data_IF_459146197558
#
_entry.id   IF_459146197558
#
_cell.length_a   1.000
_cell.length_b   1.000
_cell.length_c   1.000
_cell.angle_alpha   90.00
_cell.angle_beta   90.00
_cell.angle_gamma   90.00
#
_symmetry.space_group_name_H-M   'P 1'
#
loop_
_entity.id
_entity.type
_entity.pdbx_description
1 polymer ?
#
# COMPACT_ATOMS: atom_id res chain seq x y z
N UNK A 1 -11.96 10.74 37.84
CA UNK A 1 -12.63 10.64 35.97
C UNK A 1 -10.90 11.16 35.18
N UNK A 2 -10.62 9.88 34.93
CA UNK A 2 -9.19 10.00 33.49
C UNK A 2 -9.92 9.44 32.19
N UNK A 3 -10.46 10.11 31.53
CA UNK A 3 -10.40 9.81 30.39
C UNK A 3 -8.65 9.38 29.22
N UNK A 4 -8.32 9.13 29.56
CA UNK A 4 -7.01 8.46 28.79
C UNK A 4 -7.25 8.18 27.40
N UNK A 5 -7.73 8.86 26.82
CA UNK A 5 -7.79 8.84 24.90
C UNK A 5 -6.50 8.33 24.40
N UNK A 6 -6.23 6.38 24.93
CA UNK A 6 -5.53 6.02 23.85
C UNK A 6 -6.55 5.62 22.82
N UNK A 7 -5.77 6.87 21.84
CA UNK A 7 -5.68 6.31 20.43
C UNK A 7 -5.02 5.24 20.38
N UNK A 8 -5.88 4.17 19.98
CA UNK A 8 -4.81 3.30 19.77
C UNK A 8 -4.24 2.84 18.41
N UNK A 9 -3.12 2.15 18.24
CA UNK A 9 -2.56 1.84 16.80
C UNK A 9 -3.39 2.13 15.55
N UNK A 10 -4.82 1.47 16.08
CA UNK A 10 -5.87 1.08 14.90
C UNK A 10 -6.38 2.28 14.50
N UNK A 11 -6.45 3.41 15.61
CA UNK A 11 -7.30 5.11 15.63
C UNK A 11 -6.26 5.33 14.17
N UNK A 12 -4.99 5.56 14.99
CA UNK A 12 -3.82 6.12 13.66
C UNK A 12 -3.86 5.12 12.61
N UNK A 13 -3.69 4.18 12.36
CA UNK A 13 -3.69 3.46 11.15
C UNK A 13 -5.57 3.42 10.09
N UNK A 14 -6.53 3.76 11.16
CA UNK A 14 -7.55 4.10 10.67
C UNK A 14 -7.78 5.25 9.81
N UNK A 15 -7.26 6.22 10.84
CA UNK A 15 -7.02 7.52 10.35
C UNK A 15 -6.63 8.20 9.40
N UNK A 16 -5.08 7.14 9.25
CA UNK A 16 -4.19 7.67 8.21
C UNK A 16 -4.60 7.39 7.14
N UNK A 17 -5.64 6.24 6.99
CA UNK A 17 -6.29 5.63 5.79
C UNK A 17 -7.90 6.34 5.31
N UNK A 18 -8.01 7.00 6.07
CA UNK A 18 -9.92 7.27 6.33
C UNK A 18 -10.71 6.88 6.50
N UNK A 19 -10.48 5.21 7.62
CA UNK A 19 -11.50 4.00 7.52
C UNK A 19 -10.95 2.97 6.87
N UNK A 20 -11.72 1.82 6.93
CA UNK A 20 -11.45 0.74 6.27
C UNK A 20 -12.07 0.60 4.85
N UNK A 21 -13.19 1.44 4.30
CA UNK A 21 -13.97 1.54 3.11
C UNK A 21 -13.36 2.57 1.86
N UNK A 22 -12.36 3.35 2.54
CA UNK A 22 -11.42 3.89 1.67
C UNK A 22 -10.05 2.99 1.65
N UNK A 23 -9.49 2.09 2.94
CA UNK A 23 -8.52 1.47 2.61
C UNK A 23 -8.93 0.64 1.48
N UNK A 24 -10.19 -0.24 1.30
CA UNK A 24 -10.80 -1.02 0.23
C UNK A 24 -10.89 -0.07 -1.01
N UNK A 25 -11.18 0.49 -1.28
CA UNK A 25 -11.12 1.22 -2.76
C UNK A 25 -10.11 1.94 -3.41
N UNK A 26 -8.77 2.37 -1.95
CA UNK A 26 -7.71 2.03 -2.42
C UNK A 26 -6.63 0.71 -3.02
N UNK A 27 -7.08 -0.21 -2.45
CA UNK A 27 -6.82 -1.26 -2.44
C UNK A 27 -7.53 -1.75 -4.11
N UNK A 28 -8.48 -1.48 -4.49
CA UNK A 28 -9.13 -1.81 -5.59
C UNK A 28 -8.59 -1.27 -6.78
N UNK A 29 -8.27 0.42 -6.23
CA UNK A 29 -7.86 1.13 -7.33
C UNK A 29 -6.71 0.85 -7.44
N UNK A 30 -5.54 0.48 -6.36
CA UNK A 30 -4.06 0.38 -6.82
C UNK A 30 -4.06 -1.36 -7.76
N UNK A 31 -4.85 -2.34 -7.73
CA UNK A 31 -5.14 -3.07 -8.44
C UNK A 31 -5.67 -2.67 -9.66
N UNK A 32 -6.52 -2.13 -9.88
CA UNK A 32 -6.91 -0.98 -11.11
C UNK A 32 -5.24 -0.79 -12.08
N UNK A 33 -4.99 0.28 -11.41
CA UNK A 33 -3.85 0.82 -11.98
C UNK A 33 -2.97 -0.11 -12.14
N UNK A 34 -2.39 -1.06 -11.43
CA UNK A 34 -1.51 -2.26 -11.96
C UNK A 34 -1.73 -2.48 -13.23
N UNK A 35 -2.82 -2.92 -13.35
CA UNK A 35 -4.18 -3.77 -14.70
C UNK A 35 -3.94 -2.42 -15.52
N UNK A 36 -4.35 -1.55 -15.65
CA UNK A 36 -3.40 -0.36 -16.64
C UNK A 36 -2.62 -0.51 -17.29
N UNK A 37 -1.21 0.21 -16.12
CA UNK A 37 0.02 -0.37 -16.44
C UNK A 37 0.33 -1.10 -17.05
N UNK A 38 -0.05 -2.89 -16.55
CA UNK A 38 0.34 -3.80 -17.79
C UNK A 38 -0.07 -3.83 -18.72
N UNK A 39 -1.60 -2.99 -19.04
CA UNK A 39 -1.90 -2.97 -20.12
C UNK A 39 -1.53 -1.81 -20.98
N UNK A 40 -0.41 -1.05 -21.17
CA UNK A 40 0.14 -0.18 -21.67
C UNK A 40 -0.77 1.46 -21.84
N UNK A 41 -2.24 1.16 -20.95
CA UNK A 41 -2.77 2.63 -21.06
C UNK A 41 -2.55 3.73 -19.88
N UNK A 42 -1.00 3.21 -19.43
CA UNK A 42 -0.76 4.25 -18.27
C UNK A 42 0.69 4.18 -17.87
N UNK A 43 1.25 5.18 -18.66
CA UNK A 43 2.38 5.44 -18.92
C UNK A 43 2.65 6.97 -17.76
N UNK A 44 4.08 6.77 -17.03
CA UNK A 44 4.52 7.93 -16.22
C UNK A 44 6.08 8.49 -16.76
N UNK A 45 6.37 9.87 -16.88
CA UNK A 45 7.44 9.93 -17.23
C UNK A 45 8.37 9.28 -16.32
N UNK A 46 9.67 9.39 -16.58
CA UNK A 46 10.78 9.11 -15.53
C UNK A 46 11.12 9.87 -14.18
N UNK A 47 11.05 11.24 -14.62
CA UNK A 47 10.98 12.05 -12.97
C UNK A 47 9.68 11.75 -12.10
N UNK A 48 8.29 12.05 -13.00
CA UNK A 48 7.47 11.73 -11.98
C UNK A 48 7.38 10.32 -11.76
N UNK A 49 7.69 9.82 -12.46
CA UNK A 49 7.59 8.05 -11.51
C UNK A 49 8.59 7.79 -10.54
N UNK A 50 9.57 8.67 -10.67
CA UNK A 50 10.84 8.00 -9.67
C UNK A 50 10.36 8.93 -8.26
N UNK A 51 9.33 9.78 -8.61
CA UNK A 51 9.32 10.46 -7.17
C UNK A 51 7.74 10.11 -6.96
N UNK A 52 6.70 8.97 -7.53
CA UNK A 52 5.88 8.66 -7.26
C UNK A 52 6.37 6.93 -6.31
N UNK A 53 7.23 6.24 -6.96
CA UNK A 53 8.38 5.22 -6.47
C UNK A 53 8.83 5.37 -4.81
N UNK A 54 9.93 6.78 -5.19
CA UNK A 54 10.29 7.24 -3.47
C UNK A 54 9.54 7.57 -2.52
N UNK A 55 8.21 7.85 -2.58
CA UNK A 55 7.08 8.39 -1.58
C UNK A 55 6.80 6.63 -1.06
N UNK A 56 6.12 5.70 -2.71
CA UNK A 56 6.12 4.53 -1.67
C UNK A 56 6.50 3.62 -1.03
N UNK A 57 8.27 4.19 -1.88
CA UNK A 57 9.09 2.95 -0.93
C UNK A 57 9.35 3.29 0.15
N UNK A 58 9.45 4.53 1.10
CA UNK A 58 9.31 5.14 1.85
C UNK A 58 7.88 5.08 3.16
N UNK A 59 7.03 4.41 2.52
CA UNK A 59 5.72 4.67 3.30
C UNK A 59 5.87 2.78 3.05
N UNK A 60 6.56 1.35 2.29
CA UNK A 60 6.80 0.49 2.33
C UNK A 60 7.49 0.32 3.81
N UNK A 61 9.24 1.21 3.77
CA UNK A 61 9.56 1.19 4.81
C UNK A 61 9.12 0.61 5.70
N UNK A 62 8.46 1.85 6.42
CA UNK A 62 7.63 2.41 7.49
C UNK A 62 7.15 1.49 7.69
N UNK A 63 6.20 0.66 6.98
CA UNK A 63 5.50 -0.02 7.42
C UNK A 63 6.42 -1.53 7.78
N UNK A 64 7.39 -1.81 7.11
CA UNK A 64 8.18 -2.55 7.16
C UNK A 64 8.51 -3.10 8.96
N UNK A 65 8.72 -1.93 9.60
CA UNK A 65 9.58 -1.40 10.58
C UNK A 65 8.33 -1.76 11.91
N UNK A 66 7.03 -1.21 11.03
CA UNK A 66 6.17 -2.28 11.93
C UNK A 66 5.42 -3.50 11.88
N UNK A 67 5.77 -3.91 10.74
CA UNK A 67 5.64 -5.47 10.71
C UNK A 67 6.34 -6.44 11.30
N UNK A 68 7.92 -6.06 11.99
CA UNK A 68 8.46 -6.93 12.91
C UNK A 68 8.05 -6.93 14.40
N UNK A 69 6.82 -6.38 14.42
CA UNK A 69 5.98 -6.17 16.01
C UNK A 69 4.52 -6.37 15.60
N UNK A 70 3.94 -6.78 14.35
CA UNK A 70 2.31 -7.12 14.19
C UNK A 70 1.90 -8.24 14.88
N UNK A 71 2.96 -9.17 14.53
CA UNK A 71 3.31 -10.68 15.39
C UNK A 71 2.29 -10.85 16.97
N UNK A 72 2.63 -9.89 17.65
CA UNK A 72 2.45 -9.20 19.12
C UNK A 72 1.08 -9.04 19.14
N UNK A 73 0.52 -8.58 17.80
CA UNK A 73 -1.05 -8.39 18.15
C UNK A 73 -1.56 -9.40 17.94
N UNK A 74 -0.93 -10.08 17.17
CA UNK A 74 -1.83 -11.91 17.07
C UNK A 74 -1.55 -13.06 18.30
N UNK A 75 -1.32 -12.11 19.29
CA UNK A 75 -0.91 -13.12 20.43
C UNK A 75 -1.73 -12.28 21.60
N UNK A 76 -2.58 -13.33 22.54
CA UNK A 76 -3.22 -13.27 23.63
C UNK A 76 -2.30 -12.55 24.38
N UNK A 77 -2.81 -11.04 25.06
CA UNK A 77 -2.03 -10.43 25.83
C UNK A 77 -1.99 -11.07 27.24
N UNK A 78 -0.93 -11.00 28.37
CA UNK A 78 -1.07 -11.28 29.58
C UNK A 78 -1.60 -9.87 30.24
N UNK A 79 -2.98 -9.66 30.31
CA UNK A 79 -3.71 -8.79 31.75
C UNK A 79 -3.45 -9.63 32.62
N UNK A 80 -3.70 -10.49 33.10
CA UNK A 80 -3.61 -11.13 34.49
C UNK A 80 -4.54 -12.72 34.55
N UNK A 81 -4.68 -12.76 35.43
CA UNK A 81 -5.02 -14.96 35.39
C UNK A 81 -6.88 -14.15 36.10
N UNK A 82 -7.00 -13.01 36.67
CA UNK A 82 -8.71 -13.23 36.74
C UNK A 82 -9.74 -13.46 35.36
N UNK A 83 -10.45 -13.41 35.97
CA UNK A 83 -11.74 -13.68 35.09
C UNK A 83 -12.19 -12.50 33.89
N UNK A 84 -12.01 -11.72 34.38
CA UNK A 84 -12.25 -10.44 34.11
C UNK A 84 -10.84 -9.95 32.67
N UNK A 85 -10.00 -10.12 33.42
CA UNK A 85 -8.34 -10.05 32.92
C UNK A 85 -8.63 -10.72 31.44
N UNK A 86 -8.60 -12.00 31.56
CA UNK A 86 -8.85 -13.01 30.47
C UNK A 86 -10.14 -12.46 29.65
N UNK A 87 -10.99 -12.30 29.64
CA UNK A 87 -12.44 -11.72 28.83
C UNK A 87 -11.55 -10.81 28.30
N UNK A 88 -10.89 -9.72 28.79
CA UNK A 88 -10.68 -8.34 28.18
C UNK A 88 -9.10 -9.04 27.27
N UNK A 89 -8.57 -9.80 27.26
CA UNK A 89 -7.38 -10.42 26.55
C UNK A 89 -8.05 -11.06 25.59
N UNK A 90 -8.68 -11.73 25.92
CA UNK A 90 -9.69 -12.51 24.20
C UNK A 90 -9.87 -11.01 23.42
N UNK A 91 -10.85 -10.43 24.05
CA UNK A 91 -11.31 -9.40 23.37
C UNK A 91 -10.33 -8.42 23.08
N UNK A 92 -9.24 -7.98 23.53
CA UNK A 92 -8.08 -7.17 22.86
C UNK A 92 -7.70 -8.31 21.13
N UNK A 93 -7.48 -9.22 21.95
CA UNK A 93 -7.11 -10.27 20.74
C UNK A 93 -7.93 -10.10 18.97
N UNK A 94 -9.28 -10.79 19.57
CA UNK A 94 -10.50 -10.52 18.75
C UNK A 94 -9.96 -9.19 17.80
N UNK A 95 -10.36 -8.19 18.34
CA UNK A 95 -10.08 -6.77 17.82
C UNK A 95 -8.59 -6.72 16.95
N UNK A 96 -7.85 -7.21 17.80
CA UNK A 96 -6.62 -7.24 17.24
C UNK A 96 -6.20 -8.20 15.47
N UNK A 97 -6.71 -9.44 15.60
CA UNK A 97 -6.70 -10.18 14.28
C UNK A 97 -7.46 -11.02 14.03
N UNK A 98 -9.08 -11.42 15.12
CA UNK A 98 -9.81 -12.16 14.03
C UNK A 98 -11.23 -11.52 13.64
N UNK A 99 -11.10 -10.13 13.57
CA UNK A 99 -11.83 -9.86 13.02
C UNK A 99 -11.69 -9.31 11.16
N UNK A 100 -12.82 -9.51 10.65
CA UNK A 100 -12.34 -8.76 9.36
C UNK A 100 -11.64 -7.31 9.36
N UNK A 101 -12.13 -6.43 10.44
CA UNK A 101 -11.82 -4.93 10.45
C UNK A 101 -10.80 -4.89 11.63
N UNK A 102 -9.94 -6.51 11.55
CA UNK A 102 -8.92 -6.14 12.94
C UNK A 102 -7.67 -5.75 12.26
N UNK A 103 -6.89 -5.39 13.60
CA UNK A 103 -5.67 -4.14 12.67
C UNK A 103 -4.60 -4.61 12.10
N UNK A 104 -4.50 -6.23 12.36
CA UNK A 104 -3.79 -6.74 11.53
C UNK A 104 -3.66 -7.23 10.55
N UNK A 105 -5.54 -7.29 9.86
CA UNK A 105 -5.52 -7.08 8.26
C UNK A 105 -5.75 -6.05 7.73
N UNK A 106 -6.15 -5.27 8.41
CA UNK A 106 -6.00 -3.58 7.72
C UNK A 106 -4.15 -3.37 7.49
N UNK A 107 -3.75 -3.75 7.85
CA UNK A 107 -2.05 -3.38 7.86
C UNK A 107 -1.64 -4.58 6.81
N UNK A 108 -1.74 -6.04 6.89
CA UNK A 108 -1.85 -6.28 5.62
C UNK A 108 -2.00 -6.28 4.64
N UNK A 109 -3.62 -5.61 4.18
CA UNK A 109 -4.10 -5.00 2.89
C UNK A 109 -3.27 -3.57 2.88
N UNK A 110 -2.70 -2.96 3.63
CA UNK A 110 -2.00 -1.88 3.12
C UNK A 110 -1.05 -2.14 2.38
N UNK A 111 -0.13 -3.11 3.18
CA UNK A 111 1.52 -3.78 2.87
C UNK A 111 1.06 -4.30 0.76
N UNK A 112 -0.26 -4.96 0.71
CA UNK A 112 -0.35 -5.31 -1.07
C UNK A 112 -0.55 -4.49 -1.46
N UNK A 113 -1.26 -3.35 -1.38
CA UNK A 113 -1.91 -2.18 -1.77
C UNK A 113 -0.36 -1.36 -2.46
N UNK A 114 0.46 -1.34 -1.24
CA UNK A 114 1.20 -0.62 -1.95
C UNK A 114 2.67 -1.40 -2.60
N UNK A 115 2.54 -2.94 -2.23
CA UNK A 115 3.06 -3.52 -3.38
C UNK A 115 2.79 -3.53 -4.55
N UNK A 116 1.70 -3.46 -4.67
CA UNK A 116 0.36 -3.22 -5.94
C UNK A 116 1.10 -1.94 -6.48
N UNK A 117 0.60 -0.79 -5.86
CA UNK A 117 1.48 0.38 -6.72
C UNK A 117 2.39 0.88 -7.16
N UNK A 118 3.40 0.48 -6.33
CA UNK A 118 5.09 0.41 -6.91
C UNK A 118 5.45 -0.47 -8.02
N UNK A 119 5.01 -1.84 -7.88
CA UNK A 119 4.73 -2.31 -9.12
C UNK A 119 4.05 -2.18 -10.86
N UNK A 120 2.71 -1.22 -10.25
CA UNK A 120 2.28 0.04 -11.23
C UNK A 120 3.11 0.77 -11.56
N UNK A 121 3.71 1.66 -10.90
CA UNK A 121 4.66 2.91 -11.16
C UNK A 121 5.81 2.01 -12.40
N UNK A 122 6.60 1.16 -11.85
CA UNK A 122 7.67 0.39 -12.17
C UNK A 122 7.81 -0.31 -13.62
N UNK A 123 6.55 -0.56 -14.19
CA UNK A 123 5.67 -0.98 -15.34
C UNK A 123 5.11 0.00 -16.01
N UNK A 124 4.50 1.15 -15.37
CA UNK A 124 4.27 1.95 -15.63
C UNK A 124 5.46 3.62 -16.39
N UNK A 125 6.41 3.59 -15.67
CA UNK A 125 7.80 4.06 -16.16
C UNK A 125 8.36 3.43 -17.49
N UNK A 126 8.63 1.97 -17.60
CA UNK A 126 9.09 1.23 -18.77
C UNK A 126 8.34 1.33 -20.06
N UNK A 127 7.23 1.54 -19.87
CA UNK A 127 6.58 1.37 -21.06
C UNK A 127 6.35 3.14 -21.55
N UNK A 128 6.63 3.88 -20.77
CA UNK A 128 7.11 5.57 -21.06
C UNK A 128 8.89 5.06 -22.21
N UNK A 129 9.59 4.89 -21.47
CA UNK A 129 10.91 4.58 -22.33
C UNK A 129 10.33 3.88 -23.41
N UNK A 130 9.94 2.60 -23.65
CA UNK A 130 9.88 2.50 -25.11
C UNK A 130 8.69 2.60 -25.86
N UNK A 131 7.53 4.11 -25.57
CA UNK A 131 6.84 4.66 -26.48
C UNK A 131 7.70 5.73 -27.05
N UNK A 132 8.58 6.52 -26.11
CA UNK A 132 9.37 7.59 -26.50
C UNK A 132 10.87 7.22 -27.60
N UNK A 133 10.94 5.55 -27.29
CA UNK A 133 12.43 5.25 -28.24
C UNK A 133 11.23 4.48 -29.17
N UNK A 134 10.13 4.32 -29.25
CA UNK A 134 9.57 4.08 -31.14
C UNK A 134 9.23 5.31 -31.25
N UNK A 135 8.58 6.52 -30.23
CA UNK A 135 8.19 7.66 -31.46
C UNK A 135 9.77 8.12 -32.35
N UNK A 136 10.79 7.79 -31.59
CA UNK A 136 12.05 8.51 -31.75
C UNK A 136 12.28 7.93 -32.89
N UNK A 137 12.07 6.43 -33.34
CA UNK A 137 12.50 5.40 -33.97
C UNK A 137 11.88 5.72 -35.62
N UNK A 138 10.26 6.06 -34.89
CA UNK A 138 9.41 6.56 -36.38
C UNK A 138 9.85 7.96 -36.68
N UNK A 139 10.37 8.63 -35.91
CA UNK A 139 10.51 10.02 -36.70
C UNK A 139 12.15 9.95 -37.27
N UNK A 140 13.11 9.02 -37.24
CA UNK A 140 14.38 8.99 -37.86
C UNK A 140 14.05 8.26 -38.94
N UNK A 141 13.10 7.04 -39.08
CA UNK A 141 12.93 6.82 -40.06
C UNK A 141 12.12 7.47 -41.28
N UNK A 142 11.27 8.18 -40.97
CA UNK A 142 10.78 9.92 -41.92
C UNK A 142 11.66 10.49 -42.46
N UNK A 143 12.48 10.96 -41.75
CA UNK A 143 13.73 12.32 -41.56
C UNK A 143 14.66 11.34 -43.04
N UNK A 144 15.02 9.90 -42.74
CA UNK A 144 16.02 9.45 -43.69
C UNK A 144 15.31 8.83 -45.05
N UNK A 145 13.98 8.83 -44.90
CA UNK A 145 12.52 9.00 -46.41
C UNK A 145 13.21 10.19 -47.10
N UNK A 146 12.78 11.61 -46.71
CA UNK A 146 13.02 12.90 -47.18
C UNK A 146 14.29 13.54 -47.49
N UNK A 147 15.07 12.68 -47.55
CA UNK A 147 16.53 12.95 -47.90
C UNK A 147 16.98 11.84 -49.38
N UNK A 148 16.29 11.39 -49.89
CA UNK A 148 16.32 10.73 -51.23
C UNK A 148 15.78 11.36 -52.10
#
# INVERSE_FOLDING_TARGET
>A
MAEGGATSGAAQIAGMFGGEDNLHKMHADAKRMLADAKAGRWAVDEETGTHLRRAVTQMQERMSALSQRIYLLQQVPKFGNDEYAKRAAMHFLTAMDSDDRSLVRVFLAAQEMLASLSQAIEIAISQYDASDEAAHQVLTTFKDQETR
#
